data_IF_121853760256
#
_entry.id   IF_121853760256
#
_cell.length_a   1.000
_cell.length_b   1.000
_cell.length_c   1.000
_cell.angle_alpha   90.00
_cell.angle_beta   90.00
_cell.angle_gamma   90.00
#
_symmetry.space_group_name_H-M   'P 1'
#
loop_
_entity.id
_entity.type
_entity.pdbx_description
1 polymer ?
#
# COMPACT_ATOMS: atom_id res chain seq x y z
N UNK A 1 29.92 -34.91 15.30
CA UNK A 1 28.84 -35.21 14.37
C UNK A 1 28.09 -34.46 14.75
N UNK A 2 27.60 -33.37 15.62
CA UNK A 2 26.79 -31.81 15.72
C UNK A 2 27.14 -31.05 15.05
N UNK A 3 28.14 -30.57 14.79
CA UNK A 3 28.42 -28.78 14.42
C UNK A 3 28.27 -29.02 12.91
N UNK A 4 28.37 -29.91 12.02
CA UNK A 4 28.20 -29.43 10.44
C UNK A 4 26.16 -28.92 10.52
N UNK A 5 25.43 -30.00 11.13
CA UNK A 5 24.03 -29.58 10.80
C UNK A 5 23.83 -28.43 11.53
N UNK A 6 24.62 -27.84 12.73
CA UNK A 6 24.06 -26.58 13.04
C UNK A 6 24.50 -25.82 12.06
N UNK A 7 25.81 -25.84 11.14
CA UNK A 7 26.10 -24.77 10.08
C UNK A 7 25.44 -24.86 8.92
N UNK A 8 24.45 -26.12 8.57
CA UNK A 8 24.05 -26.07 7.24
C UNK A 8 22.87 -25.43 7.49
N UNK A 9 22.13 -25.84 9.00
CA UNK A 9 20.80 -24.91 9.42
C UNK A 9 20.93 -23.33 9.46
N UNK A 10 21.64 -23.27 9.83
CA UNK A 10 22.32 -21.71 9.86
C UNK A 10 22.35 -20.92 8.48
N UNK A 11 23.26 -21.60 7.71
CA UNK A 11 23.43 -21.09 5.94
C UNK A 11 22.07 -21.21 5.28
N UNK A 12 21.05 -22.23 5.50
CA UNK A 12 19.63 -22.28 5.02
C UNK A 12 18.93 -21.50 5.58
N UNK A 13 19.08 -21.03 6.63
CA UNK A 13 18.07 -19.76 7.67
C UNK A 13 18.25 -18.55 7.35
N UNK A 14 19.77 -17.95 6.83
CA UNK A 14 20.51 -17.35 6.14
C UNK A 14 20.03 -17.07 5.16
N UNK A 15 20.43 -17.96 4.09
CA UNK A 15 19.80 -17.81 2.58
C UNK A 15 18.38 -17.20 2.44
N UNK A 16 17.45 -18.42 3.54
CA UNK A 16 15.98 -18.30 3.49
C UNK A 16 15.76 -16.73 3.95
N UNK A 17 15.99 -16.29 4.95
CA UNK A 17 16.07 -14.91 5.30
C UNK A 17 16.45 -13.40 4.53
N UNK A 18 17.60 -13.62 3.45
CA UNK A 18 18.11 -12.85 2.93
C UNK A 18 16.93 -12.68 1.59
N UNK A 19 16.87 -14.17 0.98
CA UNK A 19 15.76 -14.31 0.01
C UNK A 19 14.18 -13.19 0.30
N UNK A 20 13.87 -13.49 1.35
CA UNK A 20 12.71 -13.29 1.60
C UNK A 20 12.56 -12.00 2.20
N UNK A 21 13.94 -11.35 2.33
CA UNK A 21 14.18 -9.58 2.08
C UNK A 21 13.78 -9.06 0.85
N UNK A 22 14.56 -9.64 0.24
CA UNK A 22 14.79 -9.00 -1.43
C UNK A 22 13.27 -9.34 -1.99
N UNK A 23 12.35 -10.12 -1.73
CA UNK A 23 10.95 -10.39 -2.01
C UNK A 23 10.37 -8.99 -1.56
N UNK A 24 10.24 -8.62 -0.45
CA UNK A 24 9.75 -7.65 0.48
C UNK A 24 10.12 -6.05 -0.13
N UNK A 25 11.43 -6.12 -0.16
CA UNK A 25 11.89 -4.79 -0.60
C UNK A 25 11.31 -4.49 -2.04
N UNK A 26 11.24 -5.69 -2.99
CA UNK A 26 10.37 -5.88 -4.46
C UNK A 26 9.81 -5.59 -4.71
N UNK A 27 8.14 -6.35 -3.73
CA UNK A 27 7.12 -6.03 -3.74
C UNK A 27 7.03 -4.41 -2.77
N UNK A 28 7.60 -3.90 -2.24
CA UNK A 28 7.31 -2.52 -1.32
C UNK A 28 7.87 -1.21 -2.52
N UNK A 29 8.68 -1.44 -3.18
CA UNK A 29 8.85 -0.60 -4.83
C UNK A 29 7.80 -1.01 -5.20
N UNK A 30 7.35 -1.95 -6.16
CA UNK A 30 6.16 -2.11 -7.08
C UNK A 30 5.21 -1.55 -6.53
N UNK A 31 4.89 -1.34 -4.91
CA UNK A 31 3.68 -0.88 -4.48
C UNK A 31 3.64 0.87 -4.19
N UNK A 32 4.76 1.24 -3.99
CA UNK A 32 5.29 2.36 -3.95
C UNK A 32 4.62 2.92 -5.56
N UNK A 33 5.31 2.29 -6.36
CA UNK A 33 5.87 2.73 -7.83
C UNK A 33 3.82 2.57 -8.62
N UNK A 34 3.32 2.31 -8.01
CA UNK A 34 1.73 1.87 -8.80
C UNK A 34 0.94 2.75 -7.30
N UNK A 35 1.25 2.98 -6.22
CA UNK A 35 0.72 4.22 -5.61
C UNK A 35 0.95 5.51 -6.31
N UNK A 36 2.40 6.12 -6.60
CA UNK A 36 2.02 6.87 -7.29
C UNK A 36 1.74 7.16 -8.72
N UNK A 37 1.16 6.13 -9.84
CA UNK A 37 0.50 6.28 -10.56
C UNK A 37 -0.73 6.28 -10.23
N UNK A 38 -1.40 6.01 -8.80
CA UNK A 38 -2.81 5.97 -8.37
C UNK A 38 -3.26 7.33 -7.95
N UNK A 39 -1.85 8.15 -7.15
CA UNK A 39 -1.92 9.22 -7.26
C UNK A 39 -1.99 10.12 -8.75
N UNK A 40 -1.60 10.39 -9.39
CA UNK A 40 -1.78 10.89 -10.80
C UNK A 40 -2.98 10.52 -11.61
N UNK A 41 -3.35 9.74 -11.47
CA UNK A 41 -4.92 8.86 -11.58
C UNK A 41 -6.17 9.42 -10.91
N UNK A 42 -5.60 10.00 -9.29
CA UNK A 42 -6.88 11.02 -8.58
C UNK A 42 -6.37 12.34 -8.62
N UNK A 43 -5.33 12.68 -9.18
CA UNK A 43 -5.13 13.97 -9.87
C UNK A 43 -5.84 14.16 -11.07
N UNK A 44 -5.74 13.15 -12.07
CA UNK A 44 -6.26 13.65 -13.31
C UNK A 44 -7.76 13.29 -13.28
N UNK A 45 -8.45 12.20 -12.19
CA UNK A 45 -9.98 12.28 -12.75
C UNK A 45 -10.71 13.46 -11.31
N UNK A 46 -9.83 13.75 -10.79
CA UNK A 46 -10.21 15.35 -9.89
C UNK A 46 -10.40 16.19 -10.72
N UNK A 47 -9.47 16.53 -11.64
CA UNK A 47 -9.19 17.87 -12.13
C UNK A 47 -10.24 18.07 -13.50
N UNK A 48 -10.99 16.35 -13.60
CA UNK A 48 -11.62 16.42 -15.08
C UNK A 48 -13.12 16.63 -14.28
N UNK A 49 -13.31 16.35 -13.45
CA UNK A 49 -14.50 16.46 -12.43
C UNK A 49 -15.02 17.77 -12.05
N UNK A 50 -13.89 18.27 -11.47
CA UNK A 50 -13.83 19.95 -11.34
C UNK A 50 -14.66 20.67 -12.70
N UNK A 51 -13.55 20.49 -13.64
CA UNK A 51 -13.64 21.38 -15.01
C UNK A 51 -15.53 21.33 -15.57
N UNK A 52 -15.69 20.02 -15.56
CA UNK A 52 -17.11 19.78 -15.64
C UNK A 52 -18.46 20.82 -14.42
N UNK A 53 -18.00 21.52 -13.59
CA UNK A 53 -19.10 21.81 -12.89
C UNK A 53 -19.24 20.95 -11.62
N UNK A 54 -18.44 19.67 -11.12
CA UNK A 54 -19.17 18.66 -10.55
C UNK A 54 -18.73 19.43 -8.83
N UNK A 55 -19.57 19.23 -7.72
CA UNK A 55 -19.52 19.64 -6.38
C UNK A 55 -18.24 19.19 -5.94
N UNK A 56 -16.97 19.67 -5.54
CA UNK A 56 -15.67 19.39 -5.01
C UNK A 56 -15.76 17.75 -3.97
N UNK A 57 -16.69 17.91 -3.28
CA UNK A 57 -17.14 16.67 -2.17
C UNK A 57 -17.38 15.66 -3.10
N UNK A 58 -18.07 15.44 -4.07
CA UNK A 58 -18.39 14.35 -4.64
C UNK A 58 -17.81 14.45 -5.67
N UNK A 59 -16.44 15.17 -6.50
CA UNK A 59 -15.13 14.28 -7.11
C UNK A 59 -14.46 14.27 -6.30
N UNK A 60 -14.21 14.94 -4.76
CA UNK A 60 -13.46 13.98 -4.30
C UNK A 60 -13.80 12.46 -4.20
N UNK A 61 -14.73 12.25 -3.68
CA UNK A 61 -15.23 11.01 -3.42
C UNK A 61 -14.81 9.93 -4.73
N UNK A 62 -15.49 10.30 -5.64
CA UNK A 62 -14.92 9.52 -7.31
C UNK A 62 -13.85 9.47 -7.86
N UNK A 63 -13.15 10.33 -7.49
CA UNK A 63 -11.62 10.55 -7.71
C UNK A 63 -10.73 9.09 -6.99
N UNK A 64 -11.11 9.72 -5.81
CA UNK A 64 -10.61 8.46 -5.01
C UNK A 64 -10.69 7.51 -4.98
N UNK A 65 -12.36 6.69 -5.34
CA UNK A 65 -12.31 5.45 -5.58
C UNK A 65 -12.07 4.85 -6.75
N UNK A 66 -11.72 5.86 -7.88
CA UNK A 66 -11.22 5.46 -9.22
C UNK A 66 -9.66 5.04 -8.74
N UNK A 67 -8.75 6.03 -7.94
CA UNK A 67 -7.62 5.73 -7.18
C UNK A 67 -7.65 4.69 -7.06
N UNK A 68 -8.14 4.33 -5.59
CA UNK A 68 -7.97 3.05 -5.00
C UNK A 68 -8.67 1.64 -5.98
N UNK A 69 -9.53 1.58 -6.78
CA UNK A 69 -9.82 0.98 -7.65
C UNK A 69 -8.24 0.54 -8.88
N UNK A 70 -7.79 1.79 -9.25
CA UNK A 70 -6.73 1.51 -10.15
C UNK A 70 -5.52 0.81 -9.04
N UNK A 71 -5.11 1.60 -8.32
CA UNK A 71 -4.20 0.37 -6.96
C UNK A 71 -4.13 -0.39 -6.73
N UNK A 72 -5.55 -0.79 -6.73
CA UNK A 72 -5.88 -2.20 -6.08
C UNK A 72 -5.82 -2.94 -6.77
N UNK A 73 -6.26 -2.73 -8.99
CA UNK A 73 -5.86 -3.76 -9.77
C UNK A 73 -4.73 -4.02 -9.84
N UNK A 74 -3.61 -2.96 -9.96
CA UNK A 74 -2.41 -3.03 -10.67
C UNK A 74 -1.52 -4.01 -9.29
N UNK A 75 -1.58 -3.38 -7.77
CA UNK A 75 -1.09 -4.36 -6.80
C UNK A 75 -1.31 -5.94 -6.80
N UNK A 76 -2.72 -6.12 -7.19
CA UNK A 76 -3.45 -7.04 -7.21
C UNK A 76 -1.94 -8.21 -8.85
N UNK A 77 -2.03 -7.48 -9.93
CA UNK A 77 -1.66 -7.83 -10.82
C UNK A 77 0.06 -8.04 -10.98
N UNK A 78 0.33 -7.17 -10.33
CA UNK A 78 2.35 -6.67 -10.11
C UNK A 78 2.87 -6.89 -9.02
N UNK A 79 2.65 -6.50 -8.20
CA UNK A 79 2.76 -6.75 -6.87
C UNK A 79 3.13 -7.57 -6.40
N UNK A 80 1.31 -7.82 -5.82
CA UNK A 80 1.10 -9.32 -5.31
C UNK A 80 0.85 -10.95 -5.88
N UNK A 81 1.62 -11.58 -6.74
CA UNK A 81 1.54 -11.81 -7.92
C UNK A 81 0.57 -13.73 -7.58
N UNK A 82 0.95 -13.65 -5.85
CA UNK A 82 0.13 -14.98 -5.67
C UNK A 82 -1.39 -14.90 -5.51
N UNK A 83 -1.79 -13.29 -5.48
CA UNK A 83 -3.10 -13.40 -5.39
C UNK A 83 -3.83 -13.14 -6.91
N UNK A 84 -3.02 -12.55 -7.41
CA UNK A 84 -3.22 -12.71 -9.28
C UNK A 84 -3.59 -14.27 -9.56
N UNK A 85 -3.69 -15.30 -9.42
CA UNK A 85 -3.97 -16.52 -9.11
C UNK A 85 -5.49 -16.63 -9.22
N UNK A 86 -6.02 -16.36 -8.16
CA UNK A 86 -7.70 -16.22 -7.63
C UNK A 86 -8.59 -15.28 -8.48
N UNK A 87 -9.93 -15.44 -9.05
CA UNK A 87 -10.57 -14.63 -9.18
C UNK A 87 -10.70 -12.73 -8.53
N UNK A 88 -10.60 -12.15 -8.88
CA UNK A 88 -10.80 -10.78 -8.19
C UNK A 88 -12.42 -10.81 -7.51
N UNK A 89 -11.93 -10.22 -6.04
CA UNK A 89 -13.59 -10.53 -5.25
C UNK A 89 -13.97 -8.83 -4.74
N UNK A 90 -14.86 -8.29 -4.26
CA UNK A 90 -15.38 -7.24 -3.86
C UNK A 90 -15.05 -7.05 -2.42
N UNK A 91 -14.89 -8.44 -1.72
CA UNK A 91 -14.31 -8.46 -0.36
C UNK A 91 -13.24 -8.02 -0.53
N UNK A 92 -12.28 -8.63 -1.49
CA UNK A 92 -10.72 -7.66 -1.59
C UNK A 92 -10.33 -6.50 -1.82
N UNK A 93 -11.57 -6.06 -2.45
CA UNK A 93 -11.25 -4.44 -3.27
C UNK A 93 -11.86 -3.71 -1.93
N UNK A 94 -13.18 -4.13 -1.25
CA UNK A 94 -13.27 -3.39 0.22
C UNK A 94 -12.62 -3.44 1.79
N UNK A 95 -11.46 -4.43 1.17
CA UNK A 95 -10.20 -4.58 2.43
C UNK A 95 -9.07 -3.54 1.99
N UNK A 96 -8.69 -4.07 0.74
CA UNK A 96 -7.58 -2.76 0.25
C UNK A 96 -8.35 -1.45 0.58
N UNK A 97 -9.37 -0.84 -0.13
CA UNK A 97 -10.08 0.42 0.55
C UNK A 97 -9.84 0.75 2.18
N UNK A 98 -10.24 -0.36 2.98
CA UNK A 98 -10.10 0.02 4.03
C UNK A 98 -9.01 0.54 4.55
N UNK A 99 -7.97 -0.67 4.43
CA UNK A 99 -6.35 -0.41 4.65
C UNK A 99 -6.13 1.01 4.14
N UNK A 100 -6.00 1.19 2.23
CA UNK A 100 -5.74 2.59 1.81
C UNK A 100 -5.87 3.75 3.26
N UNK A 101 -7.27 3.86 2.87
CA UNK A 101 -8.01 4.84 3.77
C UNK A 101 -7.51 5.23 5.40
N UNK A 102 -6.88 3.86 5.60
CA UNK A 102 -6.50 3.69 7.18
C UNK A 102 -4.86 4.36 6.97
N UNK A 103 -4.51 4.11 6.01
CA UNK A 103 -3.13 4.59 6.07
C UNK A 103 -2.96 5.95 5.51
N UNK A 104 -3.88 6.94 4.76
CA UNK A 104 -4.13 7.76 4.39
C UNK A 104 -4.80 8.81 5.51
N UNK A 105 -5.23 8.02 6.66
CA UNK A 105 -5.60 8.41 7.71
C UNK A 105 -4.52 9.23 8.40
N UNK A 106 -3.80 7.89 8.85
CA UNK A 106 -2.62 8.30 10.19
C UNK A 106 -1.91 9.07 9.66
N UNK A 107 -1.49 9.14 8.07
CA UNK A 107 -0.63 10.34 7.27
C UNK A 107 -1.06 11.72 7.67
N UNK A 108 -2.57 12.06 7.77
CA UNK A 108 -3.06 13.72 7.82
C UNK A 108 -3.24 13.54 9.05
N UNK A 109 -3.16 12.35 10.13
CA UNK A 109 -3.28 12.78 11.72
C UNK A 109 -1.83 13.18 11.75
N UNK A 110 -0.54 12.18 11.23
CA UNK A 110 0.94 12.77 11.81
C UNK A 110 0.94 14.42 11.57
N UNK A 111 0.71 14.31 9.68
CA UNK A 111 0.62 15.77 9.53
C UNK A 111 0.35 16.72 10.83
N UNK A 112 -1.03 17.20 10.60
CA UNK A 112 -1.41 17.77 11.64
C UNK A 112 -0.64 18.10 12.88
N UNK A 113 -0.45 16.78 13.74
CA UNK A 113 0.38 16.57 14.74
C UNK A 113 1.51 17.52 14.73
N UNK A 114 2.36 16.82 13.80
CA UNK A 114 3.86 17.68 13.74
C UNK A 114 4.01 18.97 13.39
N UNK A 115 2.69 19.43 12.56
CA UNK A 115 2.87 20.53 12.46
C UNK A 115 2.64 21.74 13.32
N UNK A 116 1.22 21.20 14.09
CA UNK A 116 0.69 21.52 15.37
C UNK A 116 1.64 21.80 16.90
N UNK A 117 2.94 20.73 16.06
CA UNK A 117 3.56 21.21 17.70
C UNK A 117 4.64 22.42 17.05
N UNK A 118 4.66 22.73 16.15
CA UNK A 118 5.72 24.26 15.88
C UNK A 118 6.95 23.62 15.32
N UNK A 119 7.83 24.16 15.50
CA UNK A 119 9.15 24.47 15.02
C UNK A 119 9.89 23.04 15.16
N UNK A 120 10.48 22.48 14.00
CA UNK A 120 10.57 23.00 12.72
C UNK A 120 9.55 22.67 11.95
N UNK A 121 8.50 21.84 12.30
CA UNK A 121 7.31 21.55 10.89
C UNK A 121 6.37 22.67 10.66
N UNK A 122 6.30 23.35 11.36
CA UNK A 122 5.03 24.33 11.36
C UNK A 122 6.26 25.23 9.98
N UNK A 123 7.76 25.39 10.12
CA UNK A 123 8.33 26.55 9.55
C UNK A 123 8.30 25.13 8.32
N UNK A 124 8.79 24.08 7.95
CA UNK A 124 9.02 23.01 7.14
C UNK A 124 7.97 22.09 7.04
N UNK A 125 6.39 22.65 6.44
CA UNK A 125 5.59 21.44 6.70
C UNK A 125 5.83 20.07 5.65
N UNK A 126 6.78 19.96 4.69
CA UNK A 126 7.56 19.24 3.53
C UNK A 126 7.57 17.97 4.58
N UNK A 127 8.96 18.37 5.64
CA UNK A 127 9.23 17.45 7.04
C UNK A 127 7.97 16.46 7.39
N UNK A 128 7.07 17.20 7.66
CA UNK A 128 5.78 16.33 8.64
C UNK A 128 5.06 15.43 7.42
N UNK A 129 4.72 16.20 6.65
CA UNK A 129 4.33 15.80 4.92
C UNK A 129 5.26 14.00 4.49
N UNK A 130 6.33 14.29 4.65
CA UNK A 130 7.16 13.17 4.78
C UNK A 130 7.12 12.76 5.48
N UNK A 131 7.57 12.36 7.22
CA UNK A 131 7.16 11.97 7.89
C UNK A 131 5.64 11.11 7.84
N UNK A 132 4.36 11.32 7.50
CA UNK A 132 3.45 11.04 7.56
C UNK A 132 2.90 10.22 6.35
N UNK A 133 3.20 10.51 5.21
CA UNK A 133 3.32 9.77 3.94
C UNK A 133 4.29 8.60 4.31
N UNK A 134 5.25 8.70 4.58
CA UNK A 134 6.02 7.26 5.36
C UNK A 134 5.51 6.46 5.84
N UNK A 135 4.70 6.48 6.98
CA UNK A 135 4.14 6.26 8.07
C UNK A 135 2.82 5.56 7.28
N UNK A 136 2.20 6.45 6.70
CA UNK A 136 0.72 6.04 6.01
C UNK A 136 0.87 4.45 5.13
N UNK A 137 1.97 4.95 4.04
CA UNK A 137 2.46 3.81 2.62
C UNK A 137 2.83 2.69 4.00
N UNK A 138 3.55 2.56 4.69
CA UNK A 138 4.09 1.05 5.31
C UNK A 138 3.00 0.74 6.03
N UNK A 139 2.01 1.26 6.81
CA UNK A 139 0.52 0.66 7.19
C UNK A 139 -0.02 0.01 5.80
N UNK A 140 -0.08 1.02 4.84
CA UNK A 140 -0.60 0.57 3.52
C UNK A 140 -0.55 -0.51 2.99
N UNK A 141 1.09 -0.76 2.69
CA UNK A 141 1.59 -1.94 2.24
C UNK A 141 1.75 -3.16 3.46
N UNK A 142 2.25 -3.04 4.70
CA UNK A 142 1.85 -3.81 5.74
C UNK A 142 0.39 -4.30 5.72
N UNK A 143 -0.58 -3.51 5.82
CA UNK A 143 -2.05 -4.16 5.46
C UNK A 143 -2.40 -4.98 4.34
N UNK A 144 -2.07 -4.19 3.49
CA UNK A 144 -2.31 -5.01 2.24
C UNK A 144 -1.61 -6.23 1.87
N UNK A 145 -0.50 -6.72 2.68
CA UNK A 145 0.27 -7.84 2.15
C UNK A 145 -0.20 -8.79 3.28
N UNK A 146 -0.54 -8.21 4.62
CA UNK A 146 -1.34 -9.50 5.56
C UNK A 146 -2.33 -9.65 5.89
N UNK A 147 -3.31 -8.38 5.42
CA UNK A 147 -4.84 -8.85 5.25
C UNK A 147 -5.57 -9.07 3.79
N UNK A 148 -4.93 -8.22 2.98
CA UNK A 148 -5.82 -8.34 1.98
C UNK A 148 -5.44 -9.49 0.90
N UNK A 149 -4.46 -9.39 0.57
CA UNK A 149 -3.50 -10.66 -0.46
C UNK A 149 -3.11 -11.44 -0.10
N UNK A 150 -3.20 -12.12 1.79
CA UNK A 150 -2.81 -12.99 1.92
C UNK A 150 -3.45 -14.17 2.33
N UNK A 151 -3.50 -14.75 0.97
CA UNK A 151 -3.97 -15.84 0.39
C UNK A 151 -3.29 -17.11 0.33
N UNK A 152 -3.75 -18.00 1.43
CA UNK A 152 -3.28 -19.53 1.18
C UNK A 152 -3.82 -20.24 0.10
N UNK A 153 -2.61 -20.84 -0.41
CA UNK A 153 -2.52 -21.54 -1.87
C UNK A 153 -3.82 -22.82 -2.22
N UNK A 154 -4.49 -22.83 -1.25
CA UNK A 154 -5.66 -24.01 -0.78
C UNK A 154 -6.80 -23.46 -1.47
N UNK A 155 -7.35 -22.35 -1.77
CA UNK A 155 -8.36 -21.83 -1.74
C UNK A 155 -8.92 -20.99 -3.22
N UNK A 156 -8.77 -21.66 -4.03
CA UNK A 156 -8.58 -20.87 -5.60
C UNK A 156 -9.93 -21.83 -6.44
N UNK A 157 -9.90 -22.81 -5.66
CA UNK A 157 -11.35 -23.71 -6.30
C UNK A 157 -12.34 -24.00 -5.30
N UNK A 158 -12.99 -23.09 -5.47
CA UNK A 158 -14.98 -23.25 -5.71
C UNK A 158 -15.69 -22.20 -5.84
N UNK A 159 -15.78 -22.27 -7.44
CA UNK A 159 -17.51 -22.01 -8.00
C UNK A 159 -16.78 -21.75 -9.05
#
# INVERSE_FOLDING_TARGET
MGLSLKWLLAAQRYERSNQASKVISTQFLRFAAVGAAGFFVDAATLSVLLATGVNVYISRIFSFLCAVTFTWLYNRRYTFLSAAACRPSVGEWGRFTLVSSSGGAVNMVLYVILVSWGDPFAQFPILALAIGSAAGLCLNFLGSRLFVFNRKKSRCTNN
#
